data_IF_409397596786
#
_entry.id   IF_409397596786
#
_cell.length_a   1.000
_cell.length_b   1.000
_cell.length_c   1.000
_cell.angle_alpha   90.00
_cell.angle_beta   90.00
_cell.angle_gamma   90.00
#
_symmetry.space_group_name_H-M   'P 1'
#
loop_
_entity.id
_entity.type
_entity.pdbx_description
1 polymer ?
#
# COMPACT_ATOMS: atom_id res chain seq x y z
N UNK A 1 23.22 -15.91 -1.50
CA UNK A 1 23.80 -15.43 -1.92
C UNK A 1 22.95 -14.17 -1.58
N UNK A 2 23.95 -13.02 -0.57
CA UNK A 2 23.76 -11.84 -0.10
C UNK A 2 23.93 -10.87 -0.98
N UNK A 3 23.75 -9.85 -2.19
CA UNK A 3 24.21 -9.31 -2.51
C UNK A 3 24.18 -7.49 -1.50
N UNK A 4 25.15 -7.70 -0.81
CA UNK A 4 25.42 -6.68 -0.20
C UNK A 4 26.20 -5.42 -0.42
N UNK A 5 25.88 -4.90 -1.48
CA UNK A 5 25.62 -3.63 -2.23
C UNK A 5 24.83 -2.97 -2.93
N UNK A 6 23.85 -1.73 -2.31
CA UNK A 6 23.23 -0.76 -2.61
C UNK A 6 22.28 -1.76 -2.02
N UNK A 7 21.13 -0.70 -1.33
CA UNK A 7 20.04 -1.09 0.03
C UNK A 7 19.76 -1.56 0.83
N UNK A 8 20.22 -1.15 2.29
CA UNK A 8 19.55 -2.15 3.30
C UNK A 8 18.19 -2.30 3.23
N UNK A 9 17.53 -3.40 3.40
CA UNK A 9 16.39 -3.39 3.30
C UNK A 9 15.86 -2.22 4.22
N UNK A 10 15.12 -1.42 3.47
CA UNK A 10 14.12 -0.29 4.11
C UNK A 10 13.10 -0.64 5.11
N UNK A 11 13.27 -0.63 5.84
CA UNK A 11 11.92 -0.06 7.05
C UNK A 11 11.12 0.61 6.97
N UNK A 12 10.62 0.15 5.68
CA UNK A 12 9.72 1.32 5.07
C UNK A 12 8.27 1.60 5.56
N UNK A 13 7.85 1.02 6.34
CA UNK A 13 6.14 1.31 7.01
C UNK A 13 7.25 2.53 8.52
N UNK A 14 7.97 1.89 9.45
CA UNK A 14 8.65 3.31 10.20
C UNK A 14 8.76 4.05 9.64
N UNK A 15 9.79 4.33 8.36
CA UNK A 15 10.51 5.36 7.66
C UNK A 15 8.92 6.60 7.40
N UNK A 16 7.16 5.83 6.73
CA UNK A 16 6.35 6.30 6.41
C UNK A 16 5.66 6.91 7.55
N UNK A 17 5.60 6.04 8.50
CA UNK A 17 4.81 6.46 9.73
C UNK A 17 6.04 7.92 10.47
N UNK A 18 7.25 7.56 10.28
CA UNK A 18 7.83 8.60 10.83
C UNK A 18 8.24 9.69 10.11
N UNK A 19 7.93 9.97 8.32
CA UNK A 19 8.01 11.20 8.21
C UNK A 19 6.95 11.83 8.23
N UNK A 20 5.40 10.93 8.38
CA UNK A 20 4.00 11.84 8.31
C UNK A 20 4.30 12.39 9.58
N UNK A 21 4.63 11.60 10.95
CA UNK A 21 4.75 12.26 12.24
C UNK A 21 5.73 14.02 12.13
N UNK A 22 7.07 13.21 11.43
CA UNK A 22 7.56 14.88 11.38
C UNK A 22 7.34 15.72 10.87
N UNK A 23 6.30 15.82 9.68
CA UNK A 23 6.33 16.75 8.55
C UNK A 23 4.88 17.39 10.01
N UNK A 24 4.04 16.66 10.48
CA UNK A 24 2.83 17.29 11.89
C UNK A 24 3.62 18.46 12.62
N UNK A 25 4.87 17.32 13.29
CA UNK A 25 5.66 18.38 14.13
C UNK A 25 6.10 18.93 14.01
N UNK A 26 6.66 19.17 12.70
CA UNK A 26 7.44 20.65 11.99
C UNK A 26 6.44 21.89 11.87
N UNK A 27 5.06 21.53 11.74
CA UNK A 27 4.01 22.06 11.51
C UNK A 27 3.83 22.52 9.64
N UNK A 28 4.90 21.61 9.00
CA UNK A 28 4.38 21.63 7.79
C UNK A 28 3.08 20.50 7.40
N UNK A 29 2.74 19.88 7.67
CA UNK A 29 1.59 19.08 7.36
C UNK A 29 0.44 19.60 8.49
N UNK A 30 -0.71 18.71 7.90
CA UNK A 30 -1.89 19.45 9.04
C UNK A 30 -1.61 18.00 9.06
N UNK A 31 -2.61 16.56 10.48
CA UNK A 31 -2.21 15.72 10.63
C UNK A 31 -3.46 15.30 9.77
N UNK A 32 -4.59 15.73 9.51
CA UNK A 32 -6.09 15.66 9.31
C UNK A 32 -5.81 15.61 7.59
N UNK A 33 -5.04 15.93 6.69
CA UNK A 33 -4.79 15.98 5.50
C UNK A 33 -3.32 15.51 4.69
N UNK A 34 -3.06 14.41 5.10
CA UNK A 34 -1.65 13.75 4.67
C UNK A 34 -2.61 12.41 4.32
N UNK A 35 -1.94 12.00 2.58
CA UNK A 35 -2.21 11.29 1.48
C UNK A 35 -1.37 10.32 1.47
N UNK A 36 -1.66 8.92 1.18
CA UNK A 36 -0.46 8.27 0.69
C UNK A 36 -0.96 7.96 -0.55
N UNK A 37 -0.14 7.83 -1.58
CA UNK A 37 -0.46 7.40 -3.20
C UNK A 37 0.85 6.98 -3.94
N UNK A 38 0.44 5.75 -4.47
CA UNK A 38 1.99 4.81 -4.87
C UNK A 38 1.54 3.87 -6.28
N UNK A 39 2.23 3.69 -6.77
CA UNK A 39 2.04 3.26 -7.86
C UNK A 39 3.04 1.20 -7.99
N UNK A 40 2.46 0.70 -8.42
CA UNK A 40 3.02 -1.09 -8.78
C UNK A 40 3.51 -1.13 -7.25
N UNK A 41 4.98 -1.54 -6.74
CA UNK A 41 5.11 -1.58 -5.35
C UNK A 41 4.99 -1.18 -4.62
N UNK A 42 4.68 0.58 -4.87
CA UNK A 42 4.37 1.39 -4.42
C UNK A 42 2.90 1.24 -3.65
N UNK A 43 1.78 0.61 -5.09
CA UNK A 43 0.74 0.65 -4.75
C UNK A 43 0.63 -0.50 -3.54
N UNK A 44 1.33 -1.60 -3.46
CA UNK A 44 1.34 -2.52 -2.70
C UNK A 44 1.42 -1.89 -1.47
N UNK A 45 2.32 -1.10 -1.37
CA UNK A 45 3.19 -0.40 0.00
C UNK A 45 1.73 0.20 0.67
N UNK A 46 1.01 1.43 -0.39
CA UNK A 46 -0.13 1.47 0.32
C UNK A 46 -1.21 0.81 0.42
N UNK A 47 -1.73 -0.07 0.01
CA UNK A 47 -2.57 -1.44 0.34
C UNK A 47 -2.27 -2.11 1.72
N UNK A 48 -0.73 -2.38 1.98
CA UNK A 48 -0.37 -2.09 3.62
C UNK A 48 -0.49 -1.42 4.29
N UNK A 49 -0.04 -0.19 3.98
CA UNK A 49 -0.15 0.91 5.13
C UNK A 49 -1.68 1.31 5.81
N UNK A 50 -2.70 0.82 4.51
CA UNK A 50 -4.23 0.99 4.66
C UNK A 50 -4.64 0.17 5.79
N UNK A 51 -4.11 -1.29 5.36
CA UNK A 51 -4.48 -2.18 5.93
C UNK A 51 -4.02 -2.48 7.50
N UNK A 52 -2.98 -2.02 7.63
CA UNK A 52 -2.42 -2.49 9.21
C UNK A 52 -2.13 -0.89 9.70
N UNK A 53 -2.02 -0.02 9.04
CA UNK A 53 -1.36 1.33 9.84
C UNK A 53 -2.23 2.06 9.47
N UNK A 54 -3.87 1.89 9.20
CA UNK A 54 -5.30 2.77 8.51
C UNK A 54 -5.05 4.32 9.63
N UNK A 55 -4.66 4.33 10.60
CA UNK A 55 -4.79 5.42 11.14
C UNK A 55 -4.14 6.62 10.87
N UNK A 56 -2.56 6.03 9.96
CA UNK A 56 -1.41 7.44 9.87
C UNK A 56 -1.34 8.30 8.71
N UNK A 57 -2.78 7.56 7.93
CA UNK A 57 -2.82 8.38 6.96
C UNK A 57 -4.56 8.75 6.50
N UNK A 58 -4.94 10.20 6.26
CA UNK A 58 -6.34 10.91 6.07
C UNK A 58 -6.71 9.65 5.24
N UNK A 59 -6.07 10.02 3.94
CA UNK A 59 -6.32 8.87 2.70
C UNK A 59 -5.82 7.82 1.85
N UNK A 60 -5.99 7.15 0.73
CA UNK A 60 -4.87 6.22 0.08
C UNK A 60 -5.31 5.75 -1.21
N UNK A 61 -4.25 5.84 -1.80
CA UNK A 61 -4.79 5.68 -4.11
C UNK A 61 -3.42 4.37 -3.73
N UNK A 62 -3.76 3.60 -4.53
CA UNK A 62 -2.96 2.22 -4.61
C UNK A 62 -3.18 2.77 -6.78
N UNK A 63 -2.43 1.78 -7.24
CA UNK A 63 -1.70 2.46 -8.54
C UNK A 63 -1.36 1.37 -9.32
N UNK A 64 -1.63 0.53 -9.90
CA UNK A 64 -1.63 -0.73 -10.63
C UNK A 64 -0.79 -1.51 -10.03
N UNK A 65 -2.00 -1.95 -8.82
CA UNK A 65 -1.43 -2.94 -7.69
C UNK A 65 -3.32 -3.65 -6.82
N UNK A 66 -3.09 -4.37 -7.27
CA UNK A 66 -4.05 -5.74 -6.68
C UNK A 66 -4.08 -6.60 -5.57
N UNK A 67 -4.57 -6.58 -4.46
CA UNK A 67 -4.46 -6.59 -3.07
C UNK A 67 -3.59 -8.13 -3.37
N UNK A 68 -2.91 -7.98 -2.06
CA UNK A 68 -2.30 -9.31 -1.68
C UNK A 68 -3.78 -10.65 -1.26
N UNK A 69 -3.55 -11.44 -1.82
CA UNK A 69 -4.66 -12.97 -1.73
C UNK A 69 -5.26 -12.76 -0.14
N UNK A 70 -4.14 -12.53 0.63
CA UNK A 70 -4.61 -13.17 2.16
C UNK A 70 -5.22 -12.04 2.87
N UNK A 71 -5.57 -10.67 2.33
CA UNK A 71 -6.29 -9.99 2.75
C UNK A 71 -7.47 -9.81 3.14
N UNK A 72 -7.99 -10.82 2.23
CA UNK A 72 -9.30 -11.09 2.04
C UNK A 72 -9.87 -11.46 3.70
N UNK A 73 -9.16 -12.33 4.31
CA UNK A 73 -9.30 -12.78 5.32
C UNK A 73 -8.43 -11.95 6.70
N UNK A 74 -7.53 -11.62 6.62
CA UNK A 74 -6.45 -10.87 7.47
C UNK A 74 -6.02 -9.39 7.27
N UNK A 75 -6.69 -8.92 6.50
CA UNK A 75 -7.10 -6.97 6.46
C UNK A 75 -8.10 -6.67 7.55
N UNK A 76 -7.81 -6.18 8.32
CA UNK A 76 -8.87 -5.61 9.91
C UNK A 76 -8.19 -3.96 10.44
N UNK A 77 -8.41 -2.90 9.37
CA UNK A 77 -8.06 -1.71 9.54
C UNK A 77 -8.58 -1.39 11.09
N UNK A 78 -7.95 -0.51 12.15
CA UNK A 78 -8.40 -0.60 13.38
C UNK A 78 -9.99 0.64 12.26
N UNK A 79 -10.08 1.03 11.72
CA UNK A 79 -11.10 2.13 11.31
C UNK A 79 -11.23 1.88 10.33
N UNK A 80 -12.60 2.78 9.35
CA UNK A 80 -12.80 2.36 7.59
C UNK A 80 -11.68 3.60 7.21
N UNK A 81 -11.41 3.03 6.40
CA UNK A 81 -10.08 3.51 4.99
C UNK A 81 -10.78 4.09 4.00
N UNK A 82 -10.71 5.26 3.50
CA UNK A 82 -11.34 5.92 2.00
C UNK A 82 -9.82 5.75 1.49
N UNK A 83 -9.73 4.48 0.65
CA UNK A 83 -9.19 4.34 -0.43
C UNK A 83 -9.57 4.46 -1.78
N UNK A 84 -8.54 4.73 -2.49
CA UNK A 84 -9.24 4.79 -4.35
C UNK A 84 -7.81 3.63 -4.99
N UNK A 85 -8.89 3.14 -6.15
CA UNK A 85 -8.07 1.90 -6.69
C UNK A 85 -8.24 2.76 -8.16
N UNK A 86 -6.34 2.46 -9.08
CA UNK A 86 -6.33 2.61 -10.06
C UNK A 86 -5.91 1.48 -11.05
N UNK A 87 -6.83 0.63 -11.84
CA UNK A 87 -5.90 -0.49 -12.38
C UNK A 87 -6.31 -0.70 -14.34
N UNK A 88 -5.49 -1.23 -15.24
CA UNK A 88 -5.26 -1.14 -16.32
C UNK A 88 -6.05 -2.45 -16.64
N UNK A 89 -6.74 -2.53 -17.16
CA UNK A 89 -7.75 -3.72 -17.83
C UNK A 89 -6.75 -4.52 -18.68
N UNK A 90 -5.68 -3.86 -19.65
CA UNK A 90 -4.72 -4.47 -20.25
C UNK A 90 -3.51 -4.26 -19.74
N UNK A 91 -3.02 -4.54 -18.40
CA UNK A 91 -1.54 -4.34 -17.65
C UNK A 91 -1.25 -5.90 -17.50
N UNK A 92 -0.28 -6.19 -18.02
CA UNK A 92 0.59 -7.00 -18.41
C UNK A 92 1.51 -7.34 -17.37
N UNK A 93 1.77 -6.65 -16.26
CA UNK A 93 2.53 -6.67 -15.29
C UNK A 93 1.99 -6.96 -14.09
N UNK A 94 0.79 -6.27 -13.69
CA UNK A 94 0.03 -6.58 -12.76
C UNK A 94 -1.64 -6.68 -12.93
N UNK A 95 -1.60 -8.39 -13.39
CA UNK A 95 -3.29 -8.50 -14.09
C UNK A 95 -4.35 -8.36 -13.60
N UNK A 96 -4.76 -7.77 -14.25
CA UNK A 96 -6.71 -7.27 -13.60
C UNK A 96 -7.13 -8.31 -12.87
N UNK A 97 -7.27 -9.24 -13.32
CA UNK A 97 -7.53 -10.58 -12.61
C UNK A 97 -6.98 -11.16 -11.85
N UNK A 98 -5.88 -10.75 -10.72
CA UNK A 98 -4.76 -11.02 -10.20
C UNK A 98 -4.27 -11.83 -10.98
N UNK A 99 -3.13 -12.34 -9.78
CA UNK A 99 -2.36 -13.52 -10.23
C UNK A 99 -1.79 -14.17 -9.29
N UNK A 100 -1.36 -15.32 -9.48
CA UNK A 100 -0.58 -16.61 -8.36
C UNK A 100 0.28 -16.70 -8.74
N UNK A 101 1.52 -17.02 -7.84
CA UNK A 101 3.16 -16.91 -8.15
C UNK A 101 3.44 -18.03 -7.07
N UNK A 102 4.46 -19.25 -6.89
CA UNK A 102 4.96 -19.59 -6.06
C UNK A 102 5.59 -18.65 -4.60
N UNK A 103 5.70 -17.13 -5.27
CA UNK A 103 6.09 -16.53 -4.00
C UNK A 103 4.88 -15.28 -3.65
N UNK A 104 3.64 -15.73 -3.87
CA UNK A 104 2.26 -14.89 -3.60
C UNK A 104 1.18 -14.78 -4.78
N UNK A 105 0.39 -14.16 -3.93
CA UNK A 105 -1.09 -14.52 -4.91
C UNK A 105 -1.64 -13.06 -4.24
N UNK A 106 -2.22 -12.45 -5.24
CA UNK A 106 -3.11 -11.03 -5.86
C UNK A 106 -4.78 -11.83 -5.81
N UNK A 107 -5.56 -10.59 -5.46
CA UNK A 107 -6.89 -10.82 -5.89
C UNK A 107 -7.26 -10.18 -6.71
N UNK A 108 -8.09 -10.62 -7.62
CA UNK A 108 -8.53 -9.25 -8.80
C UNK A 108 -8.59 -7.77 -8.54
N UNK A 109 -8.74 -6.93 -9.67
CA UNK A 109 -9.03 -5.47 -9.50
C UNK A 109 -10.23 -5.11 -8.52
N UNK A 110 -11.15 -5.70 -8.77
CA UNK A 110 -12.45 -5.49 -8.20
C UNK A 110 -12.55 -5.98 -6.68
N UNK A 111 -12.16 -7.24 -6.58
CA UNK A 111 -11.91 -7.95 -5.32
C UNK A 111 -11.38 -7.23 -4.48
N UNK A 112 -10.20 -6.69 -5.18
CA UNK A 112 -9.11 -5.79 -3.97
C UNK A 112 -9.72 -4.24 -3.75
N UNK A 113 -11.13 -4.12 -3.97
CA UNK A 113 -11.59 -2.26 -3.90
C UNK A 113 -12.83 -3.34 -3.10
N UNK A 114 -12.88 -4.52 -2.69
CA UNK A 114 -14.26 -5.46 -1.64
C UNK A 114 -14.20 -4.81 -0.30
#
# INVERSE_FOLDING_TARGET
MRLTGVLRPGDDVPFLVKLAHTLVTEGIADPSRIYLAGISNGGFMVERMACEFSHVFAGYTAIMATAPANYREECRPSRPVPIMFIHGTADSVIAYSGFWTPLGATLSAPDSAA
#
